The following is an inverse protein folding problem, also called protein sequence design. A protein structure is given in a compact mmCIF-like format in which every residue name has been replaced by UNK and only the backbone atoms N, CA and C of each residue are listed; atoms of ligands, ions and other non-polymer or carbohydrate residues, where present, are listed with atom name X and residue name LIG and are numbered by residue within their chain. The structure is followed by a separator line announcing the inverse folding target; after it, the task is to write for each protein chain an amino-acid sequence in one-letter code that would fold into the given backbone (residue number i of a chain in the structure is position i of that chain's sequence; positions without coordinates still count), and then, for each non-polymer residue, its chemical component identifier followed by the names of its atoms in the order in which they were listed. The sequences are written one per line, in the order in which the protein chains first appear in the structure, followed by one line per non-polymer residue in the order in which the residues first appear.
data_IF_720874096061
#
_entry.id   IF_720874096061
#
_cell.length_a   1.000
_cell.length_b   1.000
_cell.length_c   1.000
_cell.angle_alpha   90.00
_cell.angle_beta   90.00
_cell.angle_gamma   90.00
#
_symmetry.space_group_name_H-M   'P 1'
#
loop_
_entity.id
_entity.type
_entity.pdbx_description
1 polymer ?
#
# COMPACT_ATOMS: atom_id res chain seq x y z
N UNK A 1 -11.33 -6.09 -10.04
CA UNK A 1 -10.78 -4.78 -10.02
C UNK A 1 -8.92 -4.68 -11.13
N UNK A 2 -9.24 -4.07 -13.06
CA UNK A 2 -8.52 -4.19 -13.00
C UNK A 2 -7.55 -2.42 -12.39
N UNK A 3 -6.20 -2.94 -12.62
CA UNK A 3 -4.84 -2.00 -11.88
C UNK A 3 -4.65 -0.78 -12.99
N UNK A 4 -4.99 0.23 -12.85
CA UNK A 4 -4.40 1.24 -13.77
C UNK A 4 -2.93 1.92 -13.13
N UNK A 5 -3.00 1.78 -12.03
CA UNK A 5 -1.56 2.37 -11.65
C UNK A 5 -1.02 1.81 -10.27
N UNK A 6 0.28 1.77 -9.71
CA UNK A 6 0.47 1.32 -9.15
C UNK A 6 1.95 1.64 -8.62
N UNK A 7 1.96 1.89 -7.28
CA UNK A 7 3.66 2.68 -7.09
C UNK A 7 4.09 2.53 -5.86
N UNK A 8 5.37 2.19 -5.32
CA UNK A 8 5.63 1.87 -4.46
C UNK A 8 7.07 2.73 -3.80
N UNK A 9 6.97 3.32 -2.63
CA UNK A 9 8.26 3.63 -1.75
C UNK A 9 8.63 2.32 -0.54
N UNK A 10 9.93 1.37 -0.95
CA UNK A 10 10.20 0.72 0.04
C UNK A 10 11.65 1.28 0.60
N UNK A 11 11.93 1.58 1.72
CA UNK A 11 12.67 2.04 2.67
C UNK A 11 13.82 0.23 2.55
N UNK A 12 15.11 0.98 2.79
CA UNK A 12 16.36 -0.42 2.58
C UNK A 12 15.43 -1.15 4.29
N UNK A 13 16.53 -2.54 4.33
CA UNK A 13 16.10 -3.25 5.25
C UNK A 13 14.46 -3.97 4.83
N UNK A 14 13.67 -3.56 4.23
CA UNK A 14 12.12 -4.30 4.59
C UNK A 14 12.11 -6.04 4.23
N UNK A 15 13.35 -6.40 3.33
CA UNK A 15 13.76 -7.20 2.98
C UNK A 15 14.07 -8.17 4.10
N UNK A 16 14.55 -7.81 5.60
CA UNK A 16 14.62 -8.35 6.39
C UNK A 16 13.35 -9.12 7.66
N UNK A 17 12.47 -8.14 7.22
CA UNK A 17 11.66 -8.09 8.22
C UNK A 17 10.65 -9.41 8.00
N UNK A 18 10.61 -10.07 8.65
CA UNK A 18 9.72 -11.68 9.49
C UNK A 18 8.22 -11.67 9.10
N UNK A 19 7.82 -10.22 10.07
CA UNK A 19 6.23 -10.16 9.60
C UNK A 19 6.29 -8.81 9.29
N UNK A 20 5.21 -8.74 8.63
CA UNK A 20 4.60 -7.19 7.56
C UNK A 20 3.27 -7.28 8.07
N UNK A 21 2.86 -5.62 8.27
CA UNK A 21 1.45 -5.13 8.84
C UNK A 21 0.79 -4.20 7.35
N UNK A 22 -0.11 -4.77 7.17
CA UNK A 22 -0.58 -3.71 5.94
C UNK A 22 -1.60 -2.96 6.56
N UNK A 23 -1.78 -1.67 6.37
CA UNK A 23 -3.22 -0.98 6.50
C UNK A 23 -3.53 -0.15 5.32
N UNK A 24 -4.87 -0.57 5.03
CA UNK A 24 -5.36 -0.63 3.60
C UNK A 24 -6.10 0.32 3.89
N UNK A 25 -6.73 1.66 3.11
CA UNK A 25 -7.46 2.62 2.92
C UNK A 25 -7.56 3.19 1.72
N UNK A 26 -9.16 3.08 1.39
CA UNK A 26 -9.56 3.93 0.38
C UNK A 26 -9.29 5.17 0.65
N UNK A 27 -9.01 5.90 0.16
CA UNK A 27 -8.85 7.73 -0.27
C UNK A 27 -9.97 7.85 -0.72
N UNK A 28 -10.36 7.78 -1.94
CA UNK A 28 -11.37 7.90 -2.46
C UNK A 28 -12.08 7.01 -3.33
N UNK A 29 -13.74 6.82 -3.10
CA UNK A 29 -14.15 5.56 -4.19
C UNK A 29 -15.26 6.52 -4.91
N UNK A 30 -14.78 6.90 -6.59
CA UNK A 30 -15.81 7.46 -7.56
C UNK A 30 -16.07 6.92 -8.78
N UNK A 31 -17.39 7.03 -9.11
CA UNK A 31 -17.75 6.40 -10.57
C UNK A 31 -16.90 4.78 -10.90
N UNK A 32 -16.41 4.14 -10.25
CA UNK A 32 -15.80 2.77 -10.20
C UNK A 32 -14.21 2.94 -10.14
N UNK A 33 -13.84 4.30 -9.81
CA UNK A 33 -12.27 4.10 -9.58
C UNK A 33 -12.24 4.17 -7.67
N UNK A 34 -10.75 3.66 -7.65
CA UNK A 34 -10.70 3.25 -5.93
C UNK A 34 -9.15 3.29 -5.76
N UNK A 35 -8.87 4.75 -5.30
CA UNK A 35 -7.53 5.11 -4.79
C UNK A 35 -7.32 4.58 -3.70
N UNK A 36 -6.24 3.79 -3.51
CA UNK A 36 -5.96 3.11 -2.01
C UNK A 36 -4.48 3.30 -2.03
N UNK A 37 -4.56 3.86 -0.81
CA UNK A 37 -3.22 3.87 0.29
C UNK A 37 -3.18 2.67 0.79
N UNK A 38 -2.08 2.23 1.14
CA UNK A 38 -1.46 1.09 1.54
C UNK A 38 0.32 1.27 2.49
N UNK A 39 -0.08 0.88 4.07
CA UNK A 39 1.19 1.15 4.45
C UNK A 39 1.25 0.16 5.18
N UNK A 40 2.81 0.22 4.99
CA UNK A 40 3.14 -1.06 5.01
C UNK A 40 4.06 -1.18 6.60
N UNK A 41 3.71 -1.75 7.82
CA UNK A 41 4.53 -1.59 9.00
C UNK A 41 5.69 -2.84 9.35
N UNK A 42 6.36 -2.80 10.03
CA UNK A 42 7.17 -4.36 10.48
C UNK A 42 6.63 -4.27 11.59
N UNK A 43 7.30 -5.27 12.51
CA UNK A 43 6.73 -6.11 13.83
C UNK A 43 6.95 -5.22 15.06
N UNK A 44 7.96 -4.42 14.81
CA UNK A 44 7.88 -3.55 15.53
C UNK A 44 7.62 -1.80 15.28
N UNK A 45 6.19 -2.03 14.31
CA UNK A 45 5.48 -1.11 14.25
C UNK A 45 6.21 0.17 13.43
N UNK A 46 7.18 -0.11 12.68
CA UNK A 46 8.04 0.85 11.83
C UNK A 46 7.89 0.90 10.71
N UNK A 47 7.40 1.73 10.30
CA UNK A 47 7.31 1.83 8.68
C UNK A 47 8.30 1.44 7.50
N UNK A 48 7.87 0.62 6.72
CA UNK A 48 9.24 0.23 6.01
C UNK A 48 8.75 0.46 4.40
N UNK A 49 7.30 0.43 4.43
CA UNK A 49 6.81 0.85 2.93
C UNK A 49 5.42 1.70 2.61
N UNK A 50 5.44 2.67 1.95
CA UNK A 50 4.13 2.70 1.30
C UNK A 50 4.00 2.66 0.00
N UNK A 51 2.68 2.63 -0.57
CA UNK A 51 1.75 2.13 -1.85
C UNK A 51 1.02 2.77 -2.26
N UNK A 52 0.76 3.08 -3.11
CA UNK A 52 -0.72 3.64 -3.68
C UNK A 52 -0.75 2.89 -5.33
N UNK A 53 -2.10 2.41 -5.00
CA UNK A 53 -3.08 1.81 -6.33
C UNK A 53 -4.20 2.59 -6.59
N UNK A 54 -4.32 2.33 -7.58
CA UNK A 54 -5.24 2.90 -8.57
C UNK A 54 -5.93 2.16 -9.06
N UNK A 55 -6.84 1.26 -8.90
CA UNK A 55 -7.92 0.43 -9.77
C UNK A 55 -9.55 0.50 -10.32
N UNK A 56 -10.22 0.13 -11.28
CA UNK A 56 -11.40 0.43 -11.39
C UNK A 56 -12.09 -0.83 -10.93
N UNK A 57 -13.89 -1.01 -10.65
CA UNK A 57 -14.75 -1.31 -10.58
C UNK A 57 -14.74 -2.77 -12.09
#
# INVERSE_FOLDING_TARGET
YPTLSITAKIKSGANRCKWLFLRIQNKEVRKGRFDTDIVILNEEGMLVALRKHVSLA
#
